data_IF_209738026916
#
_entry.id   IF_209738026916
#
_cell.length_a   1.000
_cell.length_b   1.000
_cell.length_c   1.000
_cell.angle_alpha   90.00
_cell.angle_beta   90.00
_cell.angle_gamma   90.00
#
_symmetry.space_group_name_H-M   'P 1'
#
loop_
_entity.id
_entity.type
_entity.pdbx_description
1 polymer ?
#
# COMPACT_ATOMS: atom_id res chain seq x y z
N UNK A 1 3.97 -25.80 6.41
CA UNK A 1 4.53 -25.66 4.92
C UNK A 1 6.11 -25.55 5.15
N UNK A 2 6.84 -26.47 4.65
CA UNK A 2 8.45 -25.88 4.25
C UNK A 2 8.54 -24.60 3.45
N UNK A 3 9.18 -23.27 4.18
CA UNK A 3 9.38 -22.72 3.54
C UNK A 3 10.50 -23.00 2.78
N UNK A 4 10.63 -22.62 1.30
CA UNK A 4 11.93 -23.30 0.30
C UNK A 4 12.82 -21.74 0.55
N UNK A 5 13.81 -21.94 1.57
CA UNK A 5 14.65 -20.72 1.41
C UNK A 5 15.53 -20.94 0.60
N UNK A 6 15.61 -20.06 -0.60
CA UNK A 6 16.48 -19.92 -1.80
C UNK A 6 17.86 -19.96 -1.50
N UNK A 7 19.01 -20.30 -1.64
CA UNK A 7 20.50 -20.38 -1.42
C UNK A 7 20.97 -18.93 -1.85
N UNK A 8 21.59 -18.66 -1.45
CA UNK A 8 22.24 -16.98 -1.89
C UNK A 8 22.83 -16.88 -3.33
N UNK A 9 23.30 -18.56 -3.22
CA UNK A 9 23.93 -18.64 -4.88
C UNK A 9 22.89 -18.70 -6.02
N UNK A 10 21.54 -19.24 -5.80
CA UNK A 10 20.70 -19.32 -6.68
C UNK A 10 20.12 -17.65 -6.34
N UNK A 11 20.28 -16.61 -5.91
CA UNK A 11 19.59 -14.99 -5.95
C UNK A 11 20.75 -14.67 -7.26
N UNK A 12 21.96 -14.93 -6.99
CA UNK A 12 23.32 -14.25 -7.05
C UNK A 12 23.35 -14.96 -8.85
N UNK A 13 23.02 -16.17 -8.90
CA UNK A 13 23.08 -16.55 -10.39
C UNK A 13 21.69 -15.55 -10.95
N UNK A 14 20.49 -15.75 -10.68
CA UNK A 14 19.03 -14.99 -10.62
C UNK A 14 19.62 -13.11 -11.47
N UNK A 15 20.53 -12.60 -10.18
CA UNK A 15 20.80 -11.54 -10.87
C UNK A 15 21.87 -11.31 -11.71
N UNK A 16 22.52 -12.28 -11.69
CA UNK A 16 23.75 -12.16 -12.87
C UNK A 16 22.72 -12.58 -14.40
N UNK A 17 21.82 -13.82 -14.42
CA UNK A 17 20.94 -13.42 -15.49
C UNK A 17 20.19 -12.30 -16.20
N UNK A 18 19.97 -11.44 -15.29
CA UNK A 18 19.23 -10.47 -15.53
C UNK A 18 20.32 -8.81 -15.52
N UNK A 19 21.66 -9.43 -15.85
CA UNK A 19 22.70 -8.14 -15.80
C UNK A 19 22.87 -7.31 -14.51
N UNK A 20 22.23 -7.99 -13.59
CA UNK A 20 22.49 -6.93 -11.86
C UNK A 20 21.86 -5.95 -11.65
N UNK A 21 20.56 -6.06 -13.26
CA UNK A 21 19.25 -5.33 -13.41
C UNK A 21 18.25 -4.94 -11.65
N UNK A 22 18.64 -4.81 -10.65
CA UNK A 22 18.05 -5.21 -9.51
C UNK A 22 17.23 -3.83 -9.13
N UNK A 23 17.93 -2.73 -9.50
CA UNK A 23 17.31 -1.80 -8.96
C UNK A 23 15.65 -1.49 -10.14
N UNK A 24 15.19 -2.29 -10.31
CA UNK A 24 13.50 -2.27 -11.49
C UNK A 24 12.61 -2.60 -10.32
N UNK A 25 12.38 -1.26 -9.33
CA UNK A 25 10.90 -2.02 -8.93
C UNK A 25 9.65 -2.52 -9.56
N UNK A 26 9.20 -3.39 -8.57
CA UNK A 26 7.78 -3.61 -9.81
C UNK A 26 6.89 -3.30 -8.68
N UNK A 27 6.68 -2.18 -9.48
CA UNK A 27 4.78 -1.67 -9.27
C UNK A 27 3.74 -2.49 -9.10
N UNK A 28 3.20 -3.00 -10.02
CA UNK A 28 2.61 -3.82 -10.18
C UNK A 28 2.22 -4.88 -9.30
N UNK A 29 3.28 -5.44 -8.72
CA UNK A 29 3.33 -6.18 -7.83
C UNK A 29 2.90 -5.72 -6.64
N UNK A 30 3.41 -4.45 -5.74
CA UNK A 30 2.75 -3.86 -4.68
C UNK A 30 1.49 -3.41 -5.32
N UNK A 31 0.83 -2.98 -6.25
CA UNK A 31 -0.86 -2.89 -6.52
C UNK A 31 -1.55 -4.04 -6.54
N UNK A 32 -1.31 -5.28 -6.26
CA UNK A 32 -1.55 -6.55 -6.33
C UNK A 32 -2.13 -6.86 -5.00
N UNK A 33 -1.04 -6.77 -3.88
CA UNK A 33 -1.02 -7.44 -2.65
C UNK A 33 -1.28 -5.67 -1.66
N UNK A 34 -2.25 -6.16 -0.81
CA UNK A 34 -2.96 -4.89 0.36
C UNK A 34 -1.61 -5.16 1.65
N UNK A 35 -0.74 -6.28 1.75
CA UNK A 35 0.12 -6.50 2.71
C UNK A 35 1.13 -7.16 1.66
N UNK A 36 2.11 -7.14 2.73
CA UNK A 36 3.92 -7.44 1.62
C UNK A 36 4.89 -8.00 3.08
N UNK A 37 5.75 -8.97 2.61
CA UNK A 37 6.95 -8.92 3.41
C UNK A 37 7.52 -7.49 3.58
N UNK A 38 8.11 -7.36 4.94
CA UNK A 38 8.60 -5.91 5.21
C UNK A 38 9.87 -6.05 4.63
N UNK A 39 10.91 -7.07 3.91
CA UNK A 39 11.64 -6.77 2.93
C UNK A 39 11.08 -6.15 1.92
N UNK A 40 10.12 -6.81 1.37
CA UNK A 40 9.62 -6.70 0.17
C UNK A 40 9.06 -5.02 -0.03
N UNK A 41 8.93 -4.52 1.17
CA UNK A 41 8.25 -2.72 0.75
C UNK A 41 9.64 -1.89 1.15
N UNK A 42 10.46 -2.83 2.44
CA UNK A 42 11.76 -1.76 2.07
C UNK A 42 12.59 -1.65 1.07
N UNK A 43 12.70 -2.62 0.59
CA UNK A 43 13.18 -2.84 -0.93
C UNK A 43 12.83 -1.74 -2.19
N UNK A 44 11.31 -1.77 -2.27
CA UNK A 44 10.50 -0.97 -3.34
C UNK A 44 10.90 0.31 -2.68
N UNK A 45 10.76 1.02 -1.37
CA UNK A 45 11.29 2.38 -0.88
C UNK A 45 12.83 2.69 -1.47
N UNK A 46 13.36 2.19 -1.64
CA UNK A 46 15.10 2.32 -2.62
C UNK A 46 14.82 2.13 -3.93
N UNK A 47 13.41 1.63 -4.33
CA UNK A 47 13.84 1.43 -5.90
C UNK A 47 14.12 -0.53 -6.17
N UNK A 48 14.32 -0.76 -5.23
CA UNK A 48 14.92 -2.65 -5.67
C UNK A 48 13.68 -3.01 -5.68
N UNK A 49 13.80 -3.97 -6.44
CA UNK A 49 13.33 -5.25 -6.84
C UNK A 49 12.66 -6.16 -5.56
N UNK A 50 11.14 -6.45 -5.39
CA UNK A 50 11.14 -7.33 -4.67
C UNK A 50 11.81 -8.65 -4.42
N UNK A 51 12.13 -9.37 -5.68
CA UNK A 51 13.15 -10.59 -5.41
C UNK A 51 14.21 -10.54 -4.75
N UNK A 52 14.69 -9.64 -4.93
CA UNK A 52 16.18 -8.85 -4.69
C UNK A 52 16.25 -8.35 -3.88
N UNK A 53 15.36 -8.18 -2.45
CA UNK A 53 15.09 -7.58 -1.11
C UNK A 53 15.30 -8.13 0.01
N UNK A 54 16.54 -9.21 -0.29
CA UNK A 54 16.88 -10.30 1.12
C UNK A 54 17.56 -9.37 1.80
N UNK A 55 17.69 -9.14 3.39
CA UNK A 55 19.39 -8.58 3.86
C UNK A 55 20.23 -9.25 3.90
N UNK A 56 20.29 -10.34 3.66
CA UNK A 56 20.99 -11.26 4.33
C UNK A 56 22.26 -11.02 2.55
N UNK A 57 21.53 -11.51 1.52
CA UNK A 57 21.84 -11.46 0.24
C UNK A 57 22.52 -10.19 -0.08
N UNK A 58 21.74 -8.74 0.39
CA UNK A 58 22.07 -7.51 0.20
C UNK A 58 23.22 -7.33 0.90
N UNK A 59 23.70 -7.58 1.89
CA UNK A 59 25.01 -7.16 2.76
C UNK A 59 26.30 -8.29 2.20
N UNK A 60 25.78 -9.43 1.86
CA UNK A 60 26.84 -10.36 2.00
C UNK A 60 27.63 -10.49 -0.03
N UNK A 61 26.65 -10.20 -0.86
CA UNK A 61 26.24 -10.51 -1.86
C UNK A 61 26.27 -9.19 -3.36
N UNK A 62 24.99 -8.34 -3.00
CA UNK A 62 24.65 -7.38 -4.01
C UNK A 62 25.46 -5.97 -3.46
N UNK A 63 25.90 -5.21 -2.19
CA UNK A 63 26.29 -4.42 -1.62
C UNK A 63 27.69 -4.57 -2.42
N UNK A 64 28.43 -5.72 -1.78
CA UNK A 64 29.92 -5.92 -2.07
C UNK A 64 29.94 -5.98 -3.81
N UNK A 65 29.34 -6.42 -4.39
CA UNK A 65 29.35 -6.38 -6.39
C UNK A 65 29.32 -4.77 -6.22
N UNK A 66 28.34 -3.47 -6.22
CA UNK A 66 28.66 -2.82 -6.43
C UNK A 66 29.47 -1.83 -6.16
N UNK A 67 30.24 -2.24 -4.47
CA UNK A 67 31.68 -1.31 -4.50
C UNK A 67 32.44 -1.84 -4.83
N UNK A 68 32.75 -2.76 -5.75
CA UNK A 68 33.31 -3.17 -6.63
C UNK A 68 34.24 -4.44 -5.96
N UNK A 69 33.54 -4.79 -5.41
CA UNK A 69 34.07 -6.33 -5.17
C UNK A 69 33.46 -7.57 -5.31
N UNK A 70 34.11 -7.34 -7.09
CA UNK A 70 32.88 -8.45 -7.77
C UNK A 70 34.13 -9.18 -8.77
N UNK A 71 34.05 -10.13 -8.97
CA UNK A 71 34.67 -11.44 -9.96
C UNK A 71 35.05 -10.61 -10.63
N UNK A 72 36.20 -10.56 -11.33
CA UNK A 72 36.89 -9.64 -12.58
C UNK A 72 36.45 -10.85 -13.54
N UNK A 73 36.39 -12.35 -13.45
CA UNK A 73 36.57 -13.06 -14.53
C UNK A 73 35.03 -13.39 -15.66
N UNK A 74 33.77 -12.84 -14.70
CA UNK A 74 32.40 -12.86 -14.92
C UNK A 74 32.02 -12.08 -14.81
N UNK A 75 32.31 -10.55 -14.07
CA UNK A 75 31.26 -9.65 -13.93
C UNK A 75 32.20 -8.38 -14.57
N UNK A 76 31.49 -7.60 -15.31
CA UNK A 76 32.40 -5.93 -16.32
C UNK A 76 32.68 -5.11 -14.43
N UNK A 77 33.82 -4.27 -15.48
CA UNK A 77 34.23 -3.66 -14.10
C UNK A 77 33.96 -2.27 -13.82
N UNK A 78 33.94 -1.80 -12.75
CA UNK A 78 32.55 -0.97 -11.90
C UNK A 78 32.62 0.52 -12.35
N UNK A 79 31.69 0.56 -12.50
CA UNK A 79 31.09 1.89 -12.99
C UNK A 79 30.89 3.01 -11.37
N UNK A 80 30.69 4.42 -12.22
CA UNK A 80 30.68 5.19 -11.38
C UNK A 80 29.21 5.26 -10.60
N UNK A 81 27.93 4.78 -11.78
CA UNK A 81 26.57 4.69 -11.14
C UNK A 81 26.56 3.70 -10.52
N UNK A 82 27.87 2.34 -10.24
CA UNK A 82 27.64 1.43 -9.23
C UNK A 82 27.78 1.81 -8.09
N UNK A 83 28.65 2.57 -7.36
CA UNK A 83 28.89 3.47 -6.21
C UNK A 83 27.14 4.16 -5.45
N UNK A 84 26.26 4.76 -6.35
CA UNK A 84 25.46 5.28 -6.19
C UNK A 84 24.36 3.89 -5.50
N UNK A 85 24.35 2.84 -6.68
CA UNK A 85 23.40 1.58 -6.34
C UNK A 85 24.24 1.36 -4.64
N UNK A 86 25.48 1.01 -4.39
CA UNK A 86 26.01 0.32 -3.19
C UNK A 86 25.06 1.18 -2.17
N UNK A 87 25.37 2.86 -2.50
CA UNK A 87 24.64 3.45 -1.60
C UNK A 87 22.92 3.23 -1.05
N UNK A 88 22.49 2.95 -2.13
CA UNK A 88 20.86 2.73 -2.00
C UNK A 88 20.94 1.63 -1.77
N UNK A 89 21.41 0.59 -1.90
CA UNK A 89 21.85 -1.34 -1.03
C UNK A 89 22.15 -0.70 0.66
N UNK A 90 23.12 0.20 0.95
CA UNK A 90 23.13 0.68 2.43
C UNK A 90 21.67 1.21 3.01
N UNK A 91 21.23 2.52 2.01
CA UNK A 91 20.12 2.56 2.76
C UNK A 91 18.52 1.75 2.95
N UNK A 92 18.44 0.71 1.77
CA UNK A 92 18.12 -0.52 2.26
C UNK A 92 18.27 -1.10 3.91
N UNK A 93 19.66 -1.54 3.71
CA UNK A 93 19.80 -2.10 4.97
C UNK A 93 19.42 -1.53 6.48
N UNK A 94 19.66 -0.41 6.11
CA UNK A 94 19.33 0.64 7.50
C UNK A 94 17.89 0.35 7.58
N UNK A 95 17.17 0.90 7.02
CA UNK A 95 15.54 0.59 6.79
C UNK A 95 15.46 -0.29 7.37
N UNK A 96 15.48 -1.64 6.65
CA UNK A 96 15.07 -3.02 7.29
C UNK A 96 15.24 -2.83 8.94
N UNK A 97 16.52 -2.55 9.24
CA UNK A 97 16.85 -2.54 10.45
C UNK A 97 15.59 -1.67 11.30
N UNK A 98 15.93 -0.35 11.12
CA UNK A 98 14.89 0.48 11.95
C UNK A 98 13.19 -0.07 11.56
N UNK A 99 12.96 -0.99 10.69
CA UNK A 99 11.62 -1.25 10.58
C UNK A 99 11.34 -2.31 10.99
N UNK A 100 12.18 -3.04 11.17
CA UNK A 100 12.46 -4.46 12.09
C UNK A 100 12.43 -4.16 13.69
N UNK A 101 13.36 -3.22 14.04
CA UNK A 101 13.01 -2.73 15.31
C UNK A 101 11.85 -2.02 15.71
N UNK A 102 11.22 -1.49 14.98
CA UNK A 102 9.42 -0.85 15.40
C UNK A 102 8.40 -2.18 14.74
N UNK A 103 8.86 -2.71 14.91
CA UNK A 103 7.83 -4.10 14.87
C UNK A 103 7.20 -4.10 16.36
N UNK A 104 5.44 -3.91 16.48
CA UNK A 104 4.98 -4.62 17.44
C UNK A 104 5.55 -6.05 18.44
N UNK A 105 5.40 -5.59 19.91
CA UNK A 105 4.66 -5.13 20.39
C UNK A 105 5.52 -4.18 21.20
N UNK A 106 6.71 -3.79 20.84
CA UNK A 106 7.73 -2.84 20.91
C UNK A 106 7.63 -1.36 20.43
N UNK A 107 7.25 -1.56 19.42
CA UNK A 107 7.25 -0.97 18.07
C UNK A 107 5.72 -0.15 17.78
N UNK A 108 5.53 0.13 16.34
CA UNK A 108 4.46 0.76 16.06
C UNK A 108 4.06 0.32 14.68
N UNK A 109 4.64 -0.73 14.30
CA UNK A 109 4.23 -1.74 12.97
C UNK A 109 3.68 -2.56 13.53
N UNK A 110 2.71 -3.26 13.19
CA UNK A 110 1.68 -4.30 13.59
C UNK A 110 2.45 -5.14 12.22
N UNK A 111 2.55 -6.34 12.69
CA UNK A 111 2.53 -7.50 11.90
C UNK A 111 1.54 -8.26 11.73
N UNK A 112 1.06 -8.51 10.67
CA UNK A 112 0.02 -9.13 10.60
C UNK A 112 -0.03 -10.39 10.34
N UNK A 113 1.05 -11.52 9.81
CA UNK A 113 1.28 -12.81 10.44
C UNK A 113 3.04 -12.85 10.41
N UNK A 114 2.81 -14.23 10.64
CA UNK A 114 4.82 -14.35 10.76
C UNK A 114 5.52 -14.35 11.76
N UNK A 115 6.77 -15.17 11.84
CA UNK A 115 7.94 -14.42 12.80
C UNK A 115 8.65 -12.80 12.80
N UNK A 116 8.36 -11.92 13.70
CA UNK A 116 9.03 -10.70 14.18
C UNK A 116 10.63 -10.64 13.17
N UNK A 117 10.43 -10.85 12.50
CA UNK A 117 11.88 -10.43 11.37
C UNK A 117 11.79 -10.02 10.19
N UNK A 118 12.75 -9.28 9.82
CA UNK A 118 13.04 -8.51 8.50
C UNK A 118 12.63 -9.16 7.59
N UNK A 119 12.74 -10.55 7.01
CA UNK A 119 12.72 -10.91 5.87
C UNK A 119 11.07 -11.59 5.66
N UNK A 120 10.72 -12.39 6.90
CA UNK A 120 9.45 -13.13 6.91
C UNK A 120 7.89 -12.36 7.54
N UNK A 121 8.38 -11.08 8.38
CA UNK A 121 6.96 -10.23 8.78
C UNK A 121 6.21 -10.06 7.73
N UNK A 122 4.91 -9.73 7.84
CA UNK A 122 3.97 -9.69 6.63
C UNK A 122 3.79 -8.18 7.63
N UNK A 123 3.64 -7.52 6.93
CA UNK A 123 2.81 -5.81 7.25
C UNK A 123 2.06 -4.77 6.44
N UNK A 124 0.89 -4.26 6.61
CA UNK A 124 0.42 -3.88 5.71
C UNK A 124 0.63 -2.60 5.09
N UNK A 125 0.60 -2.82 3.65
CA UNK A 125 1.07 -1.75 2.91
C UNK A 125 0.94 -0.39 3.47
N UNK A 126 -0.49 0.32 3.86
CA UNK A 126 -0.83 1.09 4.20
C UNK A 126 0.19 1.76 5.79
N UNK A 127 0.06 0.44 6.23
CA UNK A 127 0.77 1.20 7.94
C UNK A 127 2.37 1.21 7.59
N UNK A 128 2.99 0.59 6.22
CA UNK A 128 4.20 0.97 6.16
C UNK A 128 4.45 2.29 5.60
N UNK A 129 3.59 2.73 4.65
CA UNK A 129 3.88 4.12 4.16
C UNK A 129 3.31 5.11 5.39
N UNK A 130 3.00 4.41 6.11
CA UNK A 130 2.35 5.64 7.27
C UNK A 130 3.81 5.62 8.29
N UNK A 131 4.12 4.51 8.44
CA UNK A 131 5.68 4.50 9.52
C UNK A 131 6.23 4.93 8.57
N UNK A 132 6.37 4.69 7.38
CA UNK A 132 7.54 5.49 6.17
C UNK A 132 7.72 6.92 6.59
N UNK A 133 6.22 7.72 6.65
CA UNK A 133 6.17 8.98 6.56
C UNK A 133 6.48 9.76 7.43
N UNK A 134 6.43 9.06 8.78
CA UNK A 134 6.43 9.38 9.91
C UNK A 134 8.25 9.44 10.26
N UNK A 135 8.64 9.30 9.27
CA UNK A 135 10.38 9.06 9.62
C UNK A 135 11.16 9.94 8.45
N UNK A 136 10.09 10.59 7.62
CA UNK A 136 10.65 11.38 7.24
C UNK A 136 11.29 10.73 5.67
N UNK A 137 11.03 9.37 5.52
CA UNK A 137 12.05 8.53 3.90
C UNK A 137 11.72 9.19 3.25
N UNK A 138 12.07 9.50 2.32
CA UNK A 138 12.14 9.88 1.15
C UNK A 138 11.30 8.56 -0.10
N UNK A 139 10.57 8.59 -0.82
CA UNK A 139 10.02 7.58 -1.16
C UNK A 139 9.86 7.40 -2.88
N UNK A 140 9.99 6.76 -3.20
CA UNK A 140 9.30 7.21 -5.10
C UNK A 140 8.20 6.97 -5.29
N UNK A 141 7.87 8.07 -6.17
CA UNK A 141 6.84 8.76 -6.58
C UNK A 141 5.87 7.52 -6.50
N UNK A 142 5.87 6.60 -7.23
CA UNK A 142 5.56 5.59 -7.84
C UNK A 142 4.58 4.79 -6.21
N UNK A 143 5.72 4.60 -5.40
CA UNK A 143 5.43 4.12 -3.99
C UNK A 143 4.52 5.07 -3.29
N UNK A 144 4.49 6.16 -3.44
CA UNK A 144 3.37 7.38 -2.76
C UNK A 144 1.91 7.21 -3.24
N UNK A 145 1.88 7.25 -4.40
CA UNK A 145 0.57 6.99 -5.29
C UNK A 145 -0.44 6.31 -4.64
N UNK A 146 -0.01 5.24 -3.23
CA UNK A 146 -0.74 4.27 -2.65
C UNK A 146 -1.98 5.19 -1.91
N UNK A 147 -0.86 6.41 -1.24
CA UNK A 147 -1.80 7.62 -0.60
C UNK A 147 -3.37 8.09 -1.40
N UNK A 148 -3.09 8.51 -2.68
CA UNK A 148 -4.06 8.48 -3.68
C UNK A 148 -5.52 7.92 -3.82
N UNK A 149 -5.47 6.68 -3.12
CA UNK A 149 -6.79 6.34 -2.68
C UNK A 149 -7.43 6.19 -1.03
N UNK A 150 -6.33 6.73 -0.56
CA UNK A 150 -6.74 6.75 1.05
C UNK A 150 -7.31 8.29 1.38
N UNK A 151 -8.38 8.31 1.12
CA UNK A 151 -9.29 9.51 1.23
C UNK A 151 -9.29 9.64 3.01
N UNK A 152 -8.33 9.49 3.93
CA UNK A 152 -8.39 9.75 5.46
C UNK A 152 -8.20 11.59 5.23
N UNK A 153 -9.31 11.92 5.57
CA UNK A 153 -9.20 13.58 5.97
C UNK A 153 -9.24 13.63 7.17
N UNK A 154 -7.90 14.36 7.48
CA UNK A 154 -7.60 14.78 8.79
C UNK A 154 -7.54 16.94 7.82
N UNK A 155 -8.21 17.35 8.83
CA UNK A 155 -8.21 19.05 8.60
C UNK A 155 -7.25 20.13 8.28
N UNK A 156 -7.23 20.24 7.03
CA UNK A 156 -6.67 21.86 7.22
C UNK A 156 -5.50 21.71 6.15
N UNK A 157 -5.36 22.05 5.41
CA UNK A 157 -5.64 24.06 4.98
C UNK A 157 -5.92 23.69 3.25
N UNK A 158 -6.55 24.52 2.65
CA UNK A 158 -7.14 24.91 1.41
C UNK A 158 -5.74 24.76 0.11
N UNK A 159 -6.09 23.69 -1.04
CA UNK A 159 -5.93 23.99 -1.57
C UNK A 159 -7.22 23.96 -3.29
N UNK A 160 -7.80 24.97 -3.42
CA UNK A 160 -8.77 24.64 -4.56
C UNK A 160 -8.44 24.71 -5.53
N UNK A 161 -8.70 23.79 -6.15
CA UNK A 161 -8.69 23.24 -8.15
C UNK A 161 -8.76 22.45 -8.84
N UNK A 162 -10.41 21.37 -8.07
CA UNK A 162 -10.61 20.30 -8.87
C UNK A 162 -11.81 20.14 -8.58
N UNK A 163 -13.04 20.99 -8.24
CA UNK A 163 -13.93 20.94 -7.59
C UNK A 163 -15.02 20.93 -8.76
N UNK A 164 -15.05 21.04 -10.14
CA UNK A 164 -15.96 21.28 -10.86
C UNK A 164 -16.83 19.80 -11.39
N UNK A 165 -15.91 18.93 -11.91
CA UNK A 165 -16.01 17.85 -12.52
C UNK A 165 -16.31 16.96 -12.03
N UNK A 166 -15.83 16.89 -10.56
CA UNK A 166 -16.52 15.75 -10.17
C UNK A 166 -18.00 15.79 -9.11
N UNK A 167 -18.77 16.71 -9.16
CA UNK A 167 -20.01 17.00 -8.46
C UNK A 167 -20.78 16.71 -9.40
N UNK A 168 -20.56 16.88 -10.62
CA UNK A 168 -21.92 16.00 -11.39
C UNK A 168 -22.11 14.56 -11.63
N UNK A 169 -20.83 13.97 -11.60
CA UNK A 169 -20.72 12.65 -11.40
C UNK A 169 -21.49 12.15 -10.33
N UNK A 170 -21.14 12.42 -9.15
CA UNK A 170 -21.56 12.40 -7.63
C UNK A 170 -23.02 12.33 -7.22
N UNK A 171 -23.29 13.47 -8.21
CA UNK A 171 -24.94 13.95 -7.96
C UNK A 171 -25.67 12.66 -8.67
N UNK A 172 -25.36 12.64 -10.22
CA UNK A 172 -25.86 11.41 -10.94
C UNK A 172 -25.91 10.22 -10.20
N UNK A 173 -25.29 9.90 -8.99
CA UNK A 173 -24.68 8.67 -8.34
C UNK A 173 -25.61 8.65 -7.20
N UNK A 174 -26.01 9.85 -6.33
CA UNK A 174 -26.91 10.20 -5.37
C UNK A 174 -27.94 9.70 -6.08
N UNK A 175 -28.59 10.17 -7.01
CA UNK A 175 -30.03 10.37 -7.79
C UNK A 175 -30.16 8.91 -8.06
N UNK A 176 -28.96 8.44 -9.10
CA UNK A 176 -29.32 6.97 -8.88
C UNK A 176 -30.00 5.79 -7.43
N UNK A 177 -29.22 6.11 -6.42
CA UNK A 177 -29.15 5.52 -5.12
C UNK A 177 -30.60 5.86 -4.74
N UNK A 178 -31.35 7.11 -4.74
CA UNK A 178 -32.66 7.71 -4.23
C UNK A 178 -33.56 6.74 -4.98
N UNK A 179 -33.60 6.58 -6.97
CA UNK A 179 -34.48 6.26 -7.61
C UNK A 179 -34.56 4.81 -7.01
N UNK A 180 -33.57 3.98 -6.47
CA UNK A 180 -33.56 2.47 -6.13
C UNK A 180 -33.92 2.29 -5.18
N UNK A 181 -33.43 3.46 -3.75
CA UNK A 181 -34.40 3.07 -2.44
C UNK A 181 -35.95 3.51 -2.63
N UNK A 182 -36.18 4.50 -3.54
CA UNK A 182 -37.60 4.55 -3.47
C UNK A 182 -38.29 3.75 -4.78
N UNK A 183 -37.77 2.32 -5.36
CA UNK A 183 -38.30 1.21 -6.17
C UNK A 183 -38.35 0.28 -4.99
N UNK A 184 -37.52 0.78 -3.75
CA UNK A 184 -37.57 -0.33 -2.52
C UNK A 184 -38.84 -0.20 -1.83
N UNK A 185 -39.66 0.73 -2.32
CA UNK A 185 -40.48 1.73 -1.11
C UNK A 185 -39.57 1.72 0.49
N UNK A 186 -38.16 1.85 0.32
CA UNK A 186 -38.14 2.86 1.56
C UNK A 186 -38.50 4.57 1.53
N UNK A 187 -38.74 4.31 2.99
CA UNK A 187 -38.50 5.76 3.48
C UNK A 187 -36.93 6.40 3.59
N UNK A 188 -36.67 7.54 2.84
CA UNK A 188 -35.57 7.88 2.08
C UNK A 188 -34.93 7.92 3.61
N UNK A 189 -35.34 8.50 4.45
CA UNK A 189 -35.15 9.07 6.06
C UNK A 189 -34.95 8.37 6.81
N UNK A 190 -35.44 7.14 6.75
CA UNK A 190 -36.00 5.47 7.64
C UNK A 190 -35.72 4.59 6.84
N UNK A 191 -34.24 4.33 6.28
CA UNK A 191 -34.04 2.67 5.54
C UNK A 191 -33.61 1.98 6.29
N UNK A 192 -34.82 0.91 6.13
CA UNK A 192 -34.01 -0.04 7.45
C UNK A 192 -32.99 -0.74 7.58
N UNK A 193 -32.61 -1.16 8.94
CA UNK A 193 -31.12 -2.16 8.96
C UNK A 193 -30.95 -3.34 7.95
N UNK A 194 -30.07 -3.18 7.24
CA UNK A 194 -29.64 -4.25 6.15
C UNK A 194 -30.27 -3.25 4.25
N UNK A 195 -31.08 -2.39 4.78
CA UNK A 195 -31.39 -1.39 3.45
C UNK A 195 -30.42 -0.70 2.07
N UNK A 196 -29.93 -0.45 3.10
CA UNK A 196 -28.06 -0.27 2.66
C UNK A 196 -27.83 -1.41 1.77
N UNK A 197 -27.48 -2.53 2.14
CA UNK A 197 -26.95 -3.40 1.64
C UNK A 197 -27.50 -4.01 0.20
N UNK A 198 -29.10 -4.43 0.28
CA UNK A 198 -29.58 -4.36 -0.72
C UNK A 198 -29.78 -3.31 -1.43
N UNK A 199 -30.07 -2.02 -1.72
CA UNK A 199 -29.99 -0.81 -2.49
C UNK A 199 -28.43 -0.88 -3.17
N UNK A 200 -27.17 -1.24 -2.38
CA UNK A 200 -26.19 -1.38 -3.08
C UNK A 200 -25.65 -2.71 -3.89
N UNK A 201 -26.27 -3.77 -3.06
CA UNK A 201 -26.47 -5.11 -4.63
C UNK A 201 -27.64 -4.35 -5.84
N UNK A 202 -28.15 -3.73 -5.62
CA UNK A 202 -29.66 -3.56 -6.56
C UNK A 202 -28.59 -1.98 -7.60
N UNK A 203 -27.51 -1.38 -7.38
CA UNK A 203 -26.82 -0.33 -8.13
C UNK A 203 -25.97 -1.17 -8.64
N UNK A 204 -25.25 -2.00 -8.26
CA UNK A 204 -24.31 -2.69 -9.39
C UNK A 204 -24.78 -3.35 -10.34
N UNK A 205 -23.70 -3.29 -11.87
CA UNK A 205 -22.95 -2.98 -11.69
C UNK A 205 -22.73 -1.52 -12.37
N UNK A 206 -24.16 -1.08 -12.36
CA UNK A 206 -24.08 0.58 -12.22
C UNK A 206 -23.33 1.91 -11.82
N UNK A 207 -23.04 1.36 -10.73
CA UNK A 207 -22.28 1.98 -9.54
C UNK A 207 -21.35 1.53 -8.94
N UNK A 208 -20.51 1.48 -9.17
CA UNK A 208 -19.02 0.38 -8.53
C UNK A 208 -19.36 1.10 -7.04
N UNK A 209 -19.19 -0.19 -6.27
CA UNK A 209 -19.20 -0.56 -4.90
C UNK A 209 -18.52 0.77 -3.83
N UNK A 210 -17.35 1.21 -4.44
CA UNK A 210 -16.28 2.42 -3.65
C UNK A 210 -17.44 3.88 -4.00
N UNK A 211 -17.84 3.50 -5.61
CA UNK A 211 -18.66 5.01 -5.63
C UNK A 211 -19.82 5.19 -5.21
N UNK A 212 -20.59 3.84 -4.59
CA UNK A 212 -21.84 3.89 -3.95
C UNK A 212 -21.53 4.23 -2.78
N UNK A 213 -20.49 3.68 -1.91
CA UNK A 213 -20.04 3.86 -0.42
C UNK A 213 -20.45 5.54 -0.46
N UNK A 214 -19.08 6.27 -1.28
CA UNK A 214 -19.02 7.73 -1.06
C UNK A 214 -20.26 8.43 -1.46
N UNK A 215 -21.24 7.97 -2.30
CA UNK A 215 -22.34 8.88 -2.72
C UNK A 215 -23.59 8.44 -1.70
N UNK A 216 -23.42 7.48 -0.92
CA UNK A 216 -23.94 7.14 0.19
C UNK A 216 -23.94 7.86 1.56
N UNK A 217 -22.63 8.10 1.97
CA UNK A 217 -21.78 8.98 2.59
C UNK A 217 -22.59 10.63 2.50
N UNK A 218 -22.01 10.92 0.96
CA UNK A 218 -22.61 12.53 0.48
C UNK A 218 -24.11 12.74 0.90
N UNK A 219 -24.64 11.48 0.41
CA UNK A 219 -26.21 11.62 0.76
C UNK A 219 -26.89 11.88 1.94
N UNK A 220 -26.07 11.35 2.83
CA UNK A 220 -26.47 11.15 4.32
C UNK A 220 -25.96 12.48 4.71
N UNK A 221 -25.00 12.80 4.78
CA UNK A 221 -24.33 14.17 5.23
C UNK A 221 -25.34 15.03 4.38
N UNK A 222 -25.97 15.43 3.59
CA UNK A 222 -26.77 16.26 2.81
C UNK A 222 -28.30 15.79 3.25
N UNK A 223 -28.51 14.70 4.22
CA UNK A 223 -29.61 15.17 4.58
C UNK A 223 -30.95 14.15 3.73
N UNK A 224 -30.20 13.82 2.55
CA UNK A 224 -30.86 12.95 1.76
C UNK A 224 -31.43 11.91 1.94
N UNK A 225 -30.71 10.92 2.57
CA UNK A 225 -30.92 9.45 3.33
C UNK A 225 -30.89 9.16 4.44
N UNK A 226 -31.07 8.77 5.18
CA UNK A 226 -31.08 7.91 7.03
C UNK A 226 -31.14 6.68 7.10
N UNK A 227 -30.21 6.02 7.69
CA UNK A 227 -30.50 4.94 8.50
C UNK A 227 -31.18 4.87 9.90
N UNK A 228 -32.47 3.81 9.73
CA UNK A 228 -33.28 3.80 11.27
C UNK A 228 -32.19 3.23 12.03
N UNK A 229 -32.01 4.21 13.00
CA UNK A 229 -31.33 3.97 14.23
C UNK A 229 -30.23 4.09 14.18
N UNK A 230 -29.27 5.29 14.00
CA UNK A 230 -28.08 5.28 14.47
C UNK A 230 -27.61 5.43 15.91
N UNK A 231 -28.71 5.46 16.80
CA UNK A 231 -28.45 5.45 18.32
C UNK A 231 -27.62 4.13 18.53
N UNK A 232 -27.70 2.81 18.53
CA UNK A 232 -27.51 1.92 19.33
C UNK A 232 -25.42 1.52 19.25
N UNK A 233 -24.71 2.04 18.42
CA UNK A 233 -23.60 2.24 18.58
C UNK A 233 -22.78 2.57 19.10
N UNK A 234 -23.07 3.79 19.75
CA UNK A 234 -21.94 4.62 21.14
C UNK A 234 -22.19 4.44 22.11
N UNK A 235 -22.84 3.43 23.25
CA UNK A 235 -22.61 3.12 24.33
C UNK A 235 -21.72 1.39 24.37
N UNK A 236 -21.19 1.58 24.58
CA UNK A 236 -20.26 0.39 25.37
C UNK A 236 -19.05 0.50 25.44
N UNK A 237 -18.96 1.48 27.02
CA UNK A 237 -17.82 1.63 27.77
C UNK A 237 -16.28 1.28 27.27
#
# INVERSE_FOLDING_TARGET
MAEYQYPLEEITIDARAYNWDIFKPDWEFLQAFPALSLCSLVGLSVGLHPWFSRPDWVFHCAKPYFEGNRDSELDPPATEDDQAKAEDLQRFLKRIHIAAGNLAPAGTLNPIDGIAQGAATVVSVAEFLAFAGRLDWELPEKFTRFYALTDVEEPGEAEEDNDQNNKGVREQQIQKIIAKANEFGYDLLSIPLGGKAKIKGACYPVITESAFDRAWIEAGKRGLISIKDKIKFYTKQ
#
